data_IF_812202535386
#
_entry.id   IF_812202535386
#
_cell.length_a   1.000
_cell.length_b   1.000
_cell.length_c   1.000
_cell.angle_alpha   90.00
_cell.angle_beta   90.00
_cell.angle_gamma   90.00
#
_symmetry.space_group_name_H-M   'P 1'
#
loop_
_entity.id
_entity.type
_entity.pdbx_description
1 polymer ?
#
# COMPACT_ATOMS: atom_id res chain seq x y z
N UNK A 1 -13.01 0.64 -3.40
CA UNK A 1 -11.82 0.16 -2.98
C UNK A 1 -12.23 -1.24 -4.11
N UNK A 2 -11.36 -1.61 -4.60
CA UNK A 2 -11.13 -2.51 -5.71
C UNK A 2 -10.09 -3.50 -5.39
N UNK A 3 -9.56 -4.68 -5.88
CA UNK A 3 -9.13 -5.80 -5.26
C UNK A 3 -7.43 -5.13 -5.59
N UNK A 4 -7.65 -4.50 -6.74
CA UNK A 4 -5.96 -4.04 -7.50
C UNK A 4 -5.81 -2.78 -6.34
N UNK A 5 -6.51 -2.27 -5.64
CA UNK A 5 -5.71 -1.17 -4.31
C UNK A 5 -5.48 -2.38 -3.10
N UNK A 6 -6.41 -2.99 -2.83
CA UNK A 6 -5.50 -4.34 -1.61
C UNK A 6 -4.09 -4.53 -1.97
N UNK A 7 -3.89 -4.95 -3.63
CA UNK A 7 -2.72 -5.63 -4.34
C UNK A 7 -1.91 -4.60 -3.98
N UNK A 8 -2.07 -3.02 -4.12
CA UNK A 8 -0.98 -2.39 -4.56
C UNK A 8 -0.06 -2.03 -2.68
N UNK A 9 -1.48 -1.73 -1.95
CA UNK A 9 -0.97 -2.20 -0.55
C UNK A 9 -0.16 -2.70 -0.61
N UNK A 10 -1.05 -4.05 -0.72
CA UNK A 10 0.35 -5.04 0.35
C UNK A 10 1.31 -5.22 -0.81
N UNK A 11 1.98 -4.91 -1.72
CA UNK A 11 2.96 -4.58 -2.24
C UNK A 11 3.94 -3.43 -1.84
N UNK A 12 3.36 -2.72 -1.58
CA UNK A 12 4.04 -1.27 -0.96
C UNK A 12 4.65 -1.77 0.52
N UNK A 13 3.52 -2.18 1.44
CA UNK A 13 3.90 -3.14 2.59
C UNK A 13 5.13 -4.08 2.98
N UNK A 14 4.73 -5.01 1.58
CA UNK A 14 5.79 -6.26 2.03
C UNK A 14 7.36 -5.31 1.53
N UNK A 15 7.27 -4.38 0.97
CA UNK A 15 8.25 -4.13 0.15
C UNK A 15 9.13 -2.57 0.99
N UNK A 16 8.21 -2.29 1.73
CA UNK A 16 8.46 -1.26 2.54
C UNK A 16 9.20 0.12 1.12
N UNK A 17 8.94 0.05 0.75
CA UNK A 17 9.11 0.52 -0.35
C UNK A 17 8.61 0.93 -1.91
N UNK A 18 8.23 2.22 -2.24
CA UNK A 18 7.35 2.44 -3.10
C UNK A 18 7.61 1.75 -4.34
N UNK A 19 9.32 2.64 -4.56
CA UNK A 19 9.56 2.30 -5.90
C UNK A 19 9.94 0.36 -6.35
N UNK A 20 10.91 -0.27 -5.34
CA UNK A 20 10.58 -1.60 -5.40
C UNK A 20 8.84 -2.32 -5.98
N UNK A 21 8.44 -1.73 -4.66
CA UNK A 21 6.94 -2.29 -4.93
C UNK A 21 6.54 -2.04 -6.17
N UNK A 22 6.76 -0.83 -7.21
CA UNK A 22 6.27 -0.37 -8.44
C UNK A 22 6.76 -1.90 -9.57
N UNK A 23 8.25 -1.70 -9.20
CA UNK A 23 8.87 -2.68 -10.08
C UNK A 23 8.14 -4.13 -10.23
N UNK A 24 8.13 -4.55 -8.67
CA UNK A 24 7.28 -5.73 -8.73
C UNK A 24 6.23 -6.11 -8.88
N UNK A 25 5.46 -4.79 -8.88
CA UNK A 25 3.84 -4.78 -10.11
C UNK A 25 4.04 -4.53 -11.40
N UNK A 26 4.94 -4.38 -11.87
CA UNK A 26 5.32 -3.96 -13.21
C UNK A 26 4.70 -2.60 -13.76
N UNK A 27 4.64 -1.57 -13.00
CA UNK A 27 3.88 -0.37 -13.03
C UNK A 27 4.78 0.85 -12.61
N UNK A 28 4.53 1.87 -13.10
CA UNK A 28 5.44 3.43 -12.87
C UNK A 28 5.05 3.72 -11.08
N UNK A 29 6.21 4.08 -10.58
CA UNK A 29 6.08 4.32 -9.21
C UNK A 29 5.01 5.13 -8.94
N UNK A 30 4.72 6.61 -9.91
CA UNK A 30 3.78 7.83 -9.77
C UNK A 30 2.12 7.20 -9.69
N UNK A 31 1.92 6.40 -10.40
CA UNK A 31 0.60 5.74 -10.11
C UNK A 31 0.12 5.04 -8.89
N UNK A 32 1.48 4.60 -8.23
CA UNK A 32 1.20 3.42 -7.33
C UNK A 32 0.73 4.32 -6.50
N UNK A 33 2.05 5.53 -6.09
CA UNK A 33 1.61 5.94 -5.46
C UNK A 33 0.42 6.89 -4.85
N UNK A 34 -0.08 7.38 -6.00
CA UNK A 34 -1.48 8.13 -6.12
C UNK A 34 -2.72 7.00 -6.08
N UNK A 35 -2.40 6.04 -6.14
CA UNK A 35 -3.24 4.98 -5.85
C UNK A 35 -3.31 4.41 -4.59
N UNK A 36 -2.53 4.42 -3.71
CA UNK A 36 -2.41 4.30 -2.37
C UNK A 36 -3.13 5.38 -1.81
N UNK A 37 -2.55 7.41 -2.56
CA UNK A 37 -3.32 7.88 -1.88
C UNK A 37 -4.85 7.97 -1.67
N UNK A 38 -5.38 7.31 -3.30
CA UNK A 38 -6.61 7.49 -2.77
C UNK A 38 -7.26 6.56 -2.03
N UNK A 39 -6.23 5.03 -1.78
CA UNK A 39 -7.32 4.47 -1.10
C UNK A 39 -7.33 4.83 0.69
N UNK A 40 -6.40 5.55 0.79
CA UNK A 40 -6.18 6.23 2.28
C UNK A 40 -7.39 7.23 2.45
N UNK A 41 -7.35 8.29 0.81
CA UNK A 41 -8.52 9.06 1.14
C UNK A 41 -9.99 8.00 0.83
N UNK A 42 -10.31 7.32 0.42
CA UNK A 42 -11.20 6.96 0.43
C UNK A 42 -11.63 5.59 1.90
N UNK A 43 -10.78 5.48 2.87
CA UNK A 43 -10.62 4.70 4.18
C UNK A 43 -11.01 6.15 5.16
N UNK A 44 -10.57 7.32 4.79
CA UNK A 44 -10.00 8.56 5.59
C UNK A 44 -9.16 8.53 6.57
N UNK A 45 -8.27 7.70 6.35
CA UNK A 45 -6.99 7.26 7.36
C UNK A 45 -5.51 7.39 6.55
N UNK A 46 -4.62 7.32 7.33
CA UNK A 46 -3.26 6.62 6.51
C UNK A 46 -2.99 5.84 6.94
N UNK A 47 -2.36 4.99 5.87
CA UNK A 47 -1.35 3.68 6.27
C UNK A 47 -0.05 3.45 6.44
N UNK A 48 0.58 4.67 6.30
CA UNK A 48 1.77 4.51 5.58
C UNK A 48 2.24 6.00 6.29
N UNK A 49 3.46 6.00 7.11
CA UNK A 49 4.26 7.04 7.51
C UNK A 49 5.25 7.15 6.47
N UNK A 50 5.44 8.11 6.04
CA UNK A 50 6.62 8.63 4.66
C UNK A 50 7.38 9.35 5.56
N UNK A 51 9.02 9.02 5.77
CA UNK A 51 9.98 9.77 5.67
C UNK A 51 10.76 9.82 4.52
N UNK A 52 11.58 10.83 4.22
CA UNK A 52 12.96 10.83 3.02
C UNK A 52 12.98 9.65 2.34
N UNK A 53 13.84 8.76 3.67
CA UNK A 53 14.65 7.64 3.41
C UNK A 53 13.50 6.25 4.02
N UNK A 54 12.23 6.46 4.47
CA UNK A 54 11.69 5.29 4.77
C UNK A 54 10.20 5.43 4.61
N UNK A 55 9.60 4.22 4.09
CA UNK A 55 8.30 4.38 4.97
C UNK A 55 8.01 3.32 5.85
N UNK A 56 6.53 2.99 7.16
CA UNK A 56 6.53 2.61 7.49
C UNK A 56 4.98 2.51 8.04
N UNK A 57 4.57 1.55 8.31
CA UNK A 57 3.01 1.10 8.30
C UNK A 57 2.39 1.99 9.88
N UNK A 58 1.83 2.48 9.59
CA UNK A 58 0.32 3.00 10.78
C UNK A 58 -0.11 1.97 11.46
N UNK A 59 -0.72 1.96 12.39
CA UNK A 59 -1.35 1.08 13.02
C UNK A 59 -2.64 0.94 12.73
N UNK A 60 -3.34 1.66 11.98
CA UNK A 60 -4.31 1.12 10.96
C UNK A 60 -3.77 0.71 9.83
N UNK A 61 -2.30 0.68 9.20
CA UNK A 61 -1.97 0.01 7.89
C UNK A 61 -1.59 -1.40 8.63
N UNK A 62 -1.23 -1.39 9.71
CA UNK A 62 -0.88 -2.82 10.29
C UNK A 62 -2.23 -3.56 10.22
N UNK A 63 -2.90 -3.22 11.11
CA UNK A 63 -4.46 -3.54 10.85
C UNK A 63 -5.18 -4.04 9.39
N UNK A 64 -4.94 -3.31 8.76
CA UNK A 64 -5.59 -3.18 7.32
C UNK A 64 -5.02 -4.24 6.29
N UNK A 65 -3.46 -4.07 6.53
CA UNK A 65 -2.27 -5.55 6.03
C UNK A 65 -2.92 -6.76 6.58
N UNK A 66 -3.73 -6.93 7.71
CA UNK A 66 -4.07 -8.26 8.15
C UNK A 66 -5.18 -8.61 7.02
N UNK A 67 -6.19 -7.85 6.82
CA UNK A 67 -7.31 -8.06 5.99
C UNK A 67 -6.72 -8.35 4.52
N UNK A 68 -5.82 -7.22 4.60
CA UNK A 68 -5.52 -7.78 3.02
C UNK A 68 -5.01 -8.90 2.73
N UNK A 69 -3.94 -9.71 3.72
CA UNK A 69 -3.48 -10.41 3.75
C UNK A 69 -4.46 -12.09 3.30
N UNK A 70 -5.75 -11.66 4.68
CA UNK A 70 -6.30 -12.87 4.27
C UNK A 70 -7.25 -12.59 3.12
N UNK A 71 -7.76 -11.31 2.67
CA UNK A 71 -8.27 -11.31 1.23
C UNK A 71 -7.41 -11.81 0.31
N UNK A 72 -6.29 -11.94 0.52
CA UNK A 72 -5.41 -12.13 -0.88
C UNK A 72 -5.21 -13.45 -1.22
N UNK A 73 -4.77 -14.43 -0.06
CA UNK A 73 -4.52 -15.30 0.31
C UNK A 73 -5.85 -16.69 0.26
N UNK A 74 -7.20 -16.10 -0.66
CA UNK A 74 -8.02 -17.18 -0.78
C UNK A 74 -7.96 -17.38 -2.65
#
# INVERSE_FOLDING_TARGET
>A
MELRHIRYFKAVADEKNFTRAAEKLNIAQPPLSRQIQDLEKELDTKLFLRSPHSISLTEEGELFLQYANQILDL
#
